data_IF_617584528970
#
_entry.id   IF_617584528970
#
_cell.length_a   1.000
_cell.length_b   1.000
_cell.length_c   1.000
_cell.angle_alpha   90.00
_cell.angle_beta   90.00
_cell.angle_gamma   90.00
#
_symmetry.space_group_name_H-M   'P 1'
#
loop_
_entity.id
_entity.type
_entity.pdbx_description
1 polymer ?
#
# COMPACT_ATOMS: atom_id res chain seq x y z
N UNK A 1 8.58 -4.99 -45.28
CA UNK A 1 8.00 -3.34 -45.27
C UNK A 1 9.27 -2.59 -46.35
N UNK A 2 10.12 -2.74 -47.60
CA UNK A 2 10.51 -2.41 -48.47
C UNK A 2 9.86 -1.75 -49.51
N UNK A 3 8.42 -2.91 -49.63
CA UNK A 3 7.38 -2.99 -50.55
C UNK A 3 6.43 -1.61 -50.91
N UNK A 4 6.32 -0.67 -49.39
CA UNK A 4 5.43 0.32 -49.31
C UNK A 4 6.16 1.63 -49.88
N UNK A 5 7.23 1.50 -50.20
CA UNK A 5 8.17 2.89 -49.99
C UNK A 5 8.14 3.11 -51.70
N UNK A 6 7.20 4.57 -51.62
CA UNK A 6 7.04 4.90 -53.34
C UNK A 6 8.60 5.28 -53.67
N UNK A 7 9.58 4.71 -54.91
CA UNK A 7 10.56 5.02 -55.75
C UNK A 7 10.89 6.67 -55.97
N UNK A 8 9.42 7.16 -56.15
CA UNK A 8 9.79 8.29 -56.45
C UNK A 8 10.02 9.68 -55.39
N UNK A 9 10.47 9.11 -54.14
CA UNK A 9 10.24 9.38 -52.88
C UNK A 9 11.72 9.37 -52.68
N UNK A 10 12.76 8.58 -53.04
CA UNK A 10 14.18 8.69 -52.25
C UNK A 10 14.73 9.47 -53.42
N UNK A 11 15.26 10.49 -52.70
CA UNK A 11 16.29 11.28 -53.16
C UNK A 11 17.81 11.07 -52.84
N UNK A 12 18.95 11.62 -53.29
CA UNK A 12 20.45 11.09 -53.48
C UNK A 12 20.57 12.02 -51.75
N UNK A 13 19.68 12.86 -51.42
CA UNK A 13 19.93 13.46 -50.12
C UNK A 13 19.59 12.58 -49.17
N UNK A 14 18.41 12.01 -49.26
CA UNK A 14 17.67 10.88 -48.25
C UNK A 14 18.38 9.17 -47.96
N UNK A 15 19.26 9.19 -49.31
CA UNK A 15 19.80 8.14 -48.92
C UNK A 15 20.81 8.59 -48.70
N UNK A 16 22.07 9.71 -48.70
CA UNK A 16 22.89 10.05 -47.73
C UNK A 16 23.03 10.47 -46.34
N UNK A 17 21.76 10.74 -46.09
CA UNK A 17 21.31 10.69 -44.73
C UNK A 17 21.12 9.43 -44.20
N UNK A 18 20.20 8.71 -44.94
CA UNK A 18 20.15 7.30 -43.99
C UNK A 18 21.47 6.35 -43.53
N UNK A 19 22.82 6.50 -45.00
CA UNK A 19 23.77 6.20 -44.60
C UNK A 19 24.13 6.70 -43.61
N UNK A 20 24.42 7.74 -43.38
CA UNK A 20 25.15 8.42 -42.31
C UNK A 20 24.48 8.07 -40.83
N UNK A 21 23.15 7.99 -40.52
CA UNK A 21 22.57 7.24 -39.29
C UNK A 21 23.03 6.20 -39.71
N UNK A 22 23.08 5.40 -40.54
CA UNK A 22 23.43 3.86 -40.04
C UNK A 22 24.75 3.83 -39.79
N UNK A 23 25.61 4.68 -40.36
CA UNK A 23 27.10 4.65 -39.63
C UNK A 23 27.01 5.41 -38.37
N UNK A 24 26.50 6.13 -37.80
CA UNK A 24 26.17 6.58 -36.13
C UNK A 24 26.02 5.49 -35.86
N UNK A 25 24.89 4.83 -36.05
CA UNK A 25 24.19 3.84 -35.30
C UNK A 25 25.21 2.52 -34.93
N UNK A 26 26.32 2.14 -35.97
CA UNK A 26 26.97 0.89 -36.20
C UNK A 26 28.59 1.63 -35.07
N UNK A 27 28.70 2.99 -35.01
CA UNK A 27 29.83 3.65 -34.12
C UNK A 27 29.20 3.15 -32.90
N UNK A 28 27.76 3.48 -32.51
CA UNK A 28 27.48 3.32 -31.12
C UNK A 28 27.02 1.72 -30.60
N UNK A 29 26.84 1.25 -31.92
CA UNK A 29 26.82 -0.05 -31.29
C UNK A 29 28.50 -0.98 -31.37
N UNK A 30 29.31 -0.30 -31.79
CA UNK A 30 30.75 -1.06 -31.28
C UNK A 30 30.91 -0.31 -29.86
N UNK A 31 31.35 1.14 -29.49
CA UNK A 31 31.17 1.51 -28.32
C UNK A 31 30.19 0.97 -27.00
N UNK A 32 29.32 0.69 -27.41
CA UNK A 32 28.20 -0.29 -26.75
C UNK A 32 28.98 -1.73 -26.19
N UNK A 33 28.97 -2.10 -27.36
CA UNK A 33 29.80 -4.08 -27.51
C UNK A 33 31.24 -3.69 -26.74
N UNK A 34 32.00 -2.73 -26.88
CA UNK A 34 33.10 -2.36 -26.27
C UNK A 34 33.05 -2.11 -24.42
N UNK A 35 32.16 -1.78 -24.22
CA UNK A 35 32.09 -1.16 -23.02
C UNK A 35 31.44 -2.20 -22.09
N UNK A 36 29.97 -3.16 -22.99
CA UNK A 36 29.80 -4.42 -22.34
C UNK A 36 30.97 -5.06 -21.95
N UNK A 37 31.95 -5.66 -22.91
CA UNK A 37 33.42 -6.16 -23.15
C UNK A 37 34.43 -6.09 -21.63
N UNK A 38 33.85 -4.87 -21.37
CA UNK A 38 34.76 -3.86 -20.02
C UNK A 38 33.75 -3.31 -18.84
N UNK A 39 33.13 -4.00 -18.57
CA UNK A 39 32.25 -2.86 -17.69
C UNK A 39 32.35 -2.68 -16.74
N UNK A 40 33.46 -3.15 -16.03
CA UNK A 40 33.81 -2.83 -14.60
C UNK A 40 34.76 -1.36 -14.62
N UNK A 41 35.66 -1.04 -16.08
CA UNK A 41 36.33 0.06 -16.55
C UNK A 41 35.24 0.99 -16.97
N UNK A 42 34.10 0.56 -17.51
CA UNK A 42 32.96 1.93 -17.78
C UNK A 42 32.81 2.27 -16.82
N UNK A 43 31.96 1.34 -15.45
CA UNK A 43 31.23 1.58 -14.56
C UNK A 43 32.42 2.73 -13.87
N UNK A 44 33.62 2.73 -13.26
CA UNK A 44 34.81 3.38 -12.83
C UNK A 44 34.50 4.54 -13.41
N UNK A 45 34.89 4.79 -15.08
CA UNK A 45 35.02 6.14 -15.80
C UNK A 45 33.71 6.93 -15.27
N UNK A 46 32.29 6.41 -15.62
CA UNK A 46 31.14 7.07 -15.26
C UNK A 46 31.38 7.66 -13.85
N UNK A 47 31.56 6.87 -13.12
CA UNK A 47 30.94 7.09 -11.23
C UNK A 47 32.53 8.34 -11.17
N UNK A 48 33.29 8.42 -11.81
CA UNK A 48 34.50 9.32 -11.70
C UNK A 48 34.11 10.66 -12.04
N UNK A 49 33.24 10.40 -13.40
CA UNK A 49 33.01 11.60 -14.20
C UNK A 49 31.60 12.36 -13.42
N UNK A 50 31.02 11.33 -13.07
CA UNK A 50 29.84 12.14 -11.96
C UNK A 50 30.28 12.74 -10.87
N UNK A 51 31.46 11.72 -10.40
CA UNK A 51 32.30 12.95 -9.13
C UNK A 51 32.59 14.08 -9.66
N UNK A 52 32.98 14.10 -10.96
CA UNK A 52 33.98 15.51 -10.93
C UNK A 52 32.79 16.60 -11.70
N UNK A 53 31.60 16.09 -12.25
CA UNK A 53 30.54 17.19 -12.60
C UNK A 53 30.13 17.51 -11.18
N UNK A 54 29.88 16.84 -10.31
CA UNK A 54 29.05 17.11 -8.95
C UNK A 54 29.42 17.77 -7.40
N UNK A 55 31.04 17.34 -7.82
CA UNK A 55 31.56 18.16 -6.71
C UNK A 55 31.52 19.36 -6.25
N UNK A 56 31.49 19.33 -5.32
CA UNK A 56 31.39 20.88 -4.53
C UNK A 56 33.19 22.00 -5.18
N UNK A 57 32.87 23.04 -5.40
CA UNK A 57 33.48 23.68 -6.44
C UNK A 57 33.78 25.21 -4.87
N UNK A 58 35.03 25.63 -4.68
CA UNK A 58 35.83 26.56 -4.26
C UNK A 58 34.96 27.32 -5.11
N UNK A 59 34.38 28.88 -4.83
CA UNK A 59 33.96 30.09 -5.13
C UNK A 59 34.32 30.81 -3.75
N UNK A 60 34.66 32.05 -4.34
CA UNK A 60 34.32 33.48 -3.85
C UNK A 60 33.20 34.11 -3.91
N UNK A 61 32.82 34.28 -2.56
CA UNK A 61 31.40 34.68 -2.21
C UNK A 61 32.11 36.28 -1.92
N UNK A 62 31.11 37.38 -2.56
CA UNK A 62 31.06 38.55 -1.54
C UNK A 62 30.13 38.57 -0.37
N UNK A 63 30.35 38.30 1.12
CA UNK A 63 29.85 38.60 2.20
C UNK A 63 29.90 40.54 2.62
N UNK A 64 28.77 40.68 2.68
CA UNK A 64 28.44 42.20 3.29
C UNK A 64 28.34 42.09 4.95
N UNK A 65 29.42 42.29 5.78
CA UNK A 65 29.08 42.89 6.87
C UNK A 65 28.79 44.24 7.31
N UNK A 66 27.90 44.30 8.16
CA UNK A 66 27.93 45.41 8.36
C UNK A 66 28.03 45.83 9.77
N UNK A 67 28.96 46.69 10.04
CA UNK A 67 29.42 47.04 10.99
C UNK A 67 28.65 48.22 11.63
N UNK A 68 28.70 48.35 12.99
CA UNK A 68 28.08 50.00 13.73
C UNK A 68 29.20 50.81 13.60
N UNK A 69 29.15 52.28 13.12
CA UNK A 69 30.13 53.37 13.54
C UNK A 69 30.21 53.80 15.03
N UNK A 70 31.09 53.84 15.33
CA UNK A 70 31.58 54.34 17.03
C UNK A 70 30.60 54.78 17.57
N UNK A 71 30.05 56.05 16.38
CA UNK A 71 29.05 57.09 16.75
C UNK A 71 27.48 56.24 16.89
N UNK A 72 27.34 55.33 16.34
CA UNK A 72 26.07 54.95 16.65
C UNK A 72 25.02 55.37 15.37
N UNK A 73 25.40 55.75 14.68
CA UNK A 73 23.86 56.57 14.19
C UNK A 73 24.37 56.31 12.03
N UNK A 74 25.54 55.73 11.55
CA UNK A 74 25.48 55.00 10.43
C UNK A 74 25.97 53.66 10.41
N UNK A 75 25.72 52.16 9.79
CA UNK A 75 26.06 51.00 9.23
C UNK A 75 27.00 51.28 8.16
N UNK A 76 28.28 50.33 8.60
CA UNK A 76 29.41 50.62 7.15
C UNK A 76 29.29 49.64 7.02
N UNK A 77 28.92 49.34 5.43
CA UNK A 77 28.89 48.01 4.72
C UNK A 77 30.01 47.49 4.57
N UNK A 78 31.23 46.60 4.72
CA UNK A 78 31.92 46.42 4.90
C UNK A 78 32.44 45.21 3.08
N UNK A 79 32.38 44.92 2.06
CA UNK A 79 32.71 43.88 1.41
C UNK A 79 33.64 43.30 1.51
N UNK A 80 33.26 41.66 2.15
CA UNK A 80 34.67 40.85 2.39
C UNK A 80 34.76 39.71 1.06
N UNK A 81 35.23 39.43 0.39
CA UNK A 81 35.41 38.28 -0.27
C UNK A 81 35.96 36.67 0.86
N UNK A 82 35.30 35.69 0.92
CA UNK A 82 35.30 34.71 1.78
C UNK A 82 35.11 33.31 0.74
N UNK A 83 36.22 32.62 0.52
CA UNK A 83 36.03 31.35 -0.41
C UNK A 83 35.53 30.40 0.39
N UNK A 84 34.01 29.79 0.34
CA UNK A 84 33.15 29.00 0.39
C UNK A 84 32.98 27.75 -0.55
N UNK A 85 33.30 26.70 -0.23
CA UNK A 85 32.30 25.12 -0.66
C UNK A 85 31.84 25.77 -0.93
N UNK A 86 30.97 25.33 -2.38
CA UNK A 86 29.43 25.73 -2.66
C UNK A 86 29.49 24.53 -3.96
N UNK A 87 28.16 23.70 -3.58
CA UNK A 87 27.75 22.89 -4.28
C UNK A 87 27.70 23.13 -5.85
N UNK A 88 28.30 23.17 -7.02
CA UNK A 88 28.56 23.36 -8.25
C UNK A 88 26.52 22.82 -9.01
N UNK A 89 26.26 22.54 -8.53
CA UNK A 89 24.38 22.16 -9.27
C UNK A 89 24.16 21.60 -7.69
N UNK A 90 23.68 23.27 -6.75
CA UNK A 90 22.74 23.08 -5.67
C UNK A 90 21.57 22.92 -6.07
N UNK A 91 21.28 21.66 -4.99
CA UNK A 91 19.58 20.92 -5.28
C UNK A 91 18.56 21.99 -4.69
N UNK A 92 17.51 22.54 -5.53
CA UNK A 92 16.58 22.93 -5.06
C UNK A 92 15.09 22.11 -4.40
N UNK A 93 15.31 20.91 -4.06
CA UNK A 93 14.23 20.14 -3.72
C UNK A 93 15.23 19.53 -2.30
N UNK A 94 14.50 19.28 -1.19
CA UNK A 94 14.59 18.78 0.03
C UNK A 94 14.96 17.51 -0.56
N UNK A 95 15.62 16.44 -0.40
CA UNK A 95 15.50 15.34 -0.24
C UNK A 95 14.97 14.50 1.38
N UNK A 96 13.23 14.44 0.89
CA UNK A 96 12.52 13.67 2.39
C UNK A 96 12.73 12.03 2.19
N UNK A 97 12.97 11.50 3.08
CA UNK A 97 12.87 9.72 2.65
C UNK A 97 10.80 10.32 2.90
N UNK A 98 10.42 8.90 2.02
CA UNK A 98 9.45 8.84 2.15
C UNK A 98 9.10 7.92 3.48
N UNK A 99 8.51 8.33 4.55
CA UNK A 99 7.99 7.99 5.64
C UNK A 99 7.47 6.43 4.93
N UNK A 100 7.84 5.37 5.54
CA UNK A 100 7.45 4.27 5.00
C UNK A 100 5.82 4.04 4.76
N UNK A 101 5.65 4.22 3.84
CA UNK A 101 3.83 4.31 2.88
C UNK A 101 3.64 2.96 2.64
N UNK A 102 3.10 1.91 3.77
CA UNK A 102 3.02 0.89 3.85
C UNK A 102 2.28 0.37 2.29
N UNK A 103 2.94 -0.50 1.40
CA UNK A 103 2.19 -0.63 -0.12
C UNK A 103 0.57 -0.95 0.23
N UNK A 104 0.52 -1.37 1.14
CA UNK A 104 -1.27 -2.09 1.65
C UNK A 104 -2.22 -0.45 1.79
N UNK A 105 -1.39 0.78 2.48
CA UNK A 105 -2.53 1.58 2.37
C UNK A 105 -2.35 2.47 1.42
N UNK A 106 -1.63 2.08 -0.18
CA UNK A 106 -2.00 2.83 -1.48
C UNK A 106 -2.79 2.41 -2.15
N UNK A 107 -3.00 0.76 -1.97
CA UNK A 107 -3.47 -0.01 -3.18
C UNK A 107 -5.04 -0.77 -2.07
N UNK A 108 -4.85 -0.16 -1.36
CA UNK A 108 -6.56 -0.27 -0.50
C UNK A 108 -7.37 0.95 -0.61
N UNK A 109 -8.32 -0.14 -1.33
CA UNK A 109 -9.67 0.49 -1.76
C UNK A 109 -10.68 0.61 -0.26
N UNK A 110 -11.04 1.35 -0.01
CA UNK A 110 -12.16 1.27 0.98
C UNK A 110 -13.43 0.72 0.56
N UNK A 111 -14.18 -0.47 1.19
CA UNK A 111 -15.00 -1.14 1.10
C UNK A 111 -16.09 -1.43 1.97
N UNK A 112 -17.32 -0.66 1.47
CA UNK A 112 -18.67 -1.20 2.61
C UNK A 112 -19.29 -2.33 2.49
N UNK A 113 -18.95 -3.00 3.46
CA UNK A 113 -20.02 -4.84 3.71
C UNK A 113 -21.16 -4.20 4.25
N UNK A 114 -21.73 -4.94 3.03
CA UNK A 114 -23.60 -5.41 3.02
C UNK A 114 -24.12 -6.65 3.10
N UNK A 115 -25.02 -6.89 3.99
CA UNK A 115 -25.74 -8.27 4.30
C UNK A 115 -26.81 -8.09 3.58
N UNK A 116 -27.32 -9.06 2.74
CA UNK A 116 -29.17 -9.16 2.19
C UNK A 116 -29.60 -10.13 2.98
N UNK A 117 -30.21 -10.28 3.73
CA UNK A 117 -31.04 -11.28 4.99
C UNK A 117 -31.86 -12.38 3.93
N UNK A 118 -32.36 -11.42 3.11
CA UNK A 118 -33.40 -12.17 1.96
C UNK A 118 -32.94 -12.97 0.98
N UNK A 119 -31.70 -12.90 0.34
CA UNK A 119 -31.14 -13.40 -0.92
C UNK A 119 -29.73 -14.46 -0.25
N UNK A 120 -29.89 -14.08 0.87
CA UNK A 120 -28.50 -14.55 1.69
C UNK A 120 -27.02 -14.13 1.11
N UNK A 121 -26.99 -12.69 0.88
CA UNK A 121 -25.54 -12.35 0.30
C UNK A 121 -24.93 -11.47 0.95
N UNK A 122 -23.28 -11.70 1.28
CA UNK A 122 -22.64 -10.81 1.82
C UNK A 122 -21.41 -10.42 1.06
N UNK A 123 -21.46 -9.08 1.03
CA UNK A 123 -19.71 -8.22 0.50
C UNK A 123 -20.05 -6.77 -0.22
N UNK A 124 -18.77 -6.24 -0.71
CA UNK A 124 -19.50 -4.85 -1.28
C UNK A 124 -20.05 -4.56 -2.29
N UNK A 125 -20.16 -5.20 -2.82
CA UNK A 125 -21.26 -5.09 -4.31
C UNK A 125 -22.46 -5.65 -3.81
N UNK A 126 -23.27 -5.53 -2.89
CA UNK A 126 -24.64 -6.62 -2.50
C UNK A 126 -25.55 -5.21 -2.58
N UNK A 127 -26.22 -5.31 -3.17
CA UNK A 127 -27.61 -4.39 -3.54
C UNK A 127 -29.02 -4.64 -2.78
N UNK A 128 -29.33 -3.54 -1.90
CA UNK A 128 -30.47 -3.53 -1.18
C UNK A 128 -29.99 -4.40 0.47
N UNK A 129 -29.06 -4.67 0.80
CA UNK A 129 -28.42 -5.04 2.15
C UNK A 129 -28.40 -3.99 2.86
N UNK A 130 -28.11 -4.55 4.22
CA UNK A 130 -28.06 -3.80 5.42
C UNK A 130 -26.40 -3.74 5.34
N UNK A 131 -26.39 -2.19 5.48
CA UNK A 131 -24.78 -1.97 5.60
C UNK A 131 -24.05 -2.44 7.03
N UNK A 132 -22.88 -3.37 7.53
CA UNK A 132 -22.89 -3.70 8.70
C UNK A 132 -21.77 -2.80 9.02
N UNK A 133 -20.24 -2.94 8.04
CA UNK A 133 -19.01 -1.73 8.17
C UNK A 133 -18.27 -1.54 7.67
N UNK A 134 -17.23 -1.01 7.68
CA UNK A 134 -16.31 -0.85 6.59
C UNK A 134 -14.59 -1.20 6.92
N UNK A 135 -14.11 -1.88 5.27
CA UNK A 135 -12.85 -2.56 5.75
C UNK A 135 -12.29 -1.90 4.28
N UNK A 136 -11.02 -2.67 4.70
CA UNK A 136 -10.06 -2.48 3.30
C UNK A 136 -10.10 -3.56 2.53
N UNK A 137 -10.19 -3.57 1.27
CA UNK A 137 -10.22 -4.71 0.16
C UNK A 137 -9.01 -5.78 0.50
N UNK A 138 -7.99 -5.17 1.34
CA UNK A 138 -7.20 -6.26 1.51
C UNK A 138 -6.82 -6.92 3.33
N UNK A 139 -8.47 -6.49 3.67
CA UNK A 139 -8.67 -6.93 5.02
C UNK A 139 -8.94 -8.78 5.04
N UNK A 140 -8.92 -9.01 6.24
CA UNK A 140 -9.94 -10.70 6.16
C UNK A 140 -11.06 -10.59 7.25
N UNK A 141 -12.19 -10.64 7.07
CA UNK A 141 -13.13 -10.65 7.89
C UNK A 141 -13.77 -12.03 8.27
N UNK A 142 -13.71 -12.27 9.17
CA UNK A 142 -14.71 -13.36 9.81
C UNK A 142 -16.14 -13.23 10.28
N UNK A 143 -16.81 -14.82 9.45
CA UNK A 143 -18.17 -15.08 9.16
C UNK A 143 -18.52 -15.85 10.39
N UNK A 144 -19.44 -15.55 11.42
CA UNK A 144 -20.04 -16.76 11.94
C UNK A 144 -21.34 -16.66 12.02
N UNK A 145 -21.70 -18.29 11.67
CA UNK A 145 -23.37 -18.55 11.61
C UNK A 145 -24.37 -18.98 13.08
N UNK A 146 -25.22 -18.84 12.88
CA UNK A 146 -26.08 -19.71 14.22
C UNK A 146 -25.96 -20.72 14.80
N UNK A 147 -25.39 -21.57 13.60
CA UNK A 147 -25.58 -22.94 13.89
C UNK A 147 -23.85 -23.12 14.86
N UNK A 148 -22.92 -22.10 14.40
CA UNK A 148 -21.84 -21.97 15.60
C UNK A 148 -20.74 -22.17 14.23
N UNK A 149 -20.95 -22.56 13.26
CA UNK A 149 -19.90 -22.51 11.85
C UNK A 149 -19.07 -21.22 11.73
N UNK A 150 -17.57 -20.76 11.73
CA UNK A 150 -17.73 -19.75 11.08
C UNK A 150 -16.24 -20.13 10.26
N UNK A 151 -16.11 -18.74 9.74
CA UNK A 151 -15.13 -19.24 8.20
C UNK A 151 -13.84 -18.04 7.96
N UNK A 152 -12.86 -17.57 7.82
CA UNK A 152 -11.83 -16.65 7.57
C UNK A 152 -12.40 -16.41 5.85
N UNK A 153 -12.53 -15.33 5.43
CA UNK A 153 -12.60 -14.85 3.89
C UNK A 153 -11.72 -13.67 3.43
N UNK A 154 -11.18 -13.47 2.84
CA UNK A 154 -10.74 -12.55 2.40
C UNK A 154 -11.94 -11.82 2.05
N UNK A 155 -11.83 -10.39 1.84
CA UNK A 155 -13.21 -9.17 1.35
C UNK A 155 -13.88 -9.54 0.16
N UNK A 156 -15.21 -9.77 0.37
CA UNK A 156 -15.72 -11.19 -1.10
C UNK A 156 -16.44 -9.57 -1.93
N UNK A 157 -16.30 -9.57 -2.95
CA UNK A 157 -17.16 -8.76 -4.11
C UNK A 157 -18.53 -8.85 -3.52
N UNK A 158 -18.97 -10.43 -4.07
CA UNK A 158 -20.39 -10.84 -3.17
C UNK A 158 -20.58 -12.49 -3.01
N UNK A 159 -20.23 -13.09 -1.60
CA UNK A 159 -20.47 -14.26 -1.50
C UNK A 159 -21.94 -14.86 -0.48
N UNK A 160 -21.88 -15.95 -1.19
CA UNK A 160 -23.24 -16.57 -0.59
C UNK A 160 -22.99 -17.19 0.41
N UNK A 161 -23.62 -16.76 1.85
CA UNK A 161 -23.48 -16.56 2.96
C UNK A 161 -24.83 -17.72 3.48
N UNK A 162 -25.67 -17.32 3.00
CA UNK A 162 -26.85 -18.03 3.43
C UNK A 162 -27.99 -16.71 4.17
N UNK A 163 -28.71 -17.07 4.88
CA UNK A 163 -29.54 -16.43 5.76
C UNK A 163 -29.46 -16.52 7.13
N UNK A 164 -28.50 -17.76 7.62
CA UNK A 164 -28.17 -17.93 8.93
C UNK A 164 -27.17 -17.11 9.19
N UNK A 165 -26.61 -15.94 8.73
CA UNK A 165 -25.30 -15.50 8.82
C UNK A 165 -25.85 -14.62 10.55
N UNK A 166 -24.85 -15.19 11.47
CA UNK A 166 -24.99 -14.10 12.96
C UNK A 166 -23.96 -12.84 12.95
N UNK A 167 -22.84 -12.88 12.69
CA UNK A 167 -21.88 -11.94 12.88
C UNK A 167 -21.04 -11.93 11.70
N UNK A 168 -20.42 -10.75 11.31
CA UNK A 168 -19.06 -10.18 10.66
C UNK A 168 -18.56 -9.50 10.93
N UNK A 169 -17.13 -9.44 10.64
CA UNK A 169 -16.11 -8.31 11.56
C UNK A 169 -14.74 -8.63 10.78
N UNK A 170 -14.11 -7.77 10.55
CA UNK A 170 -12.93 -7.67 10.65
C UNK A 170 -11.93 -8.41 11.44
N UNK A 171 -11.52 -9.65 10.88
CA UNK A 171 -10.41 -10.54 11.61
C UNK A 171 -9.49 -9.67 12.37
N UNK A 172 -9.66 -9.91 13.58
CA UNK A 172 -8.02 -9.74 14.31
C UNK A 172 -7.94 -10.67 15.46
N UNK A 173 -6.52 -10.77 15.36
CA UNK A 173 -6.06 -12.32 16.11
C UNK A 173 -6.37 -11.83 17.36
N UNK A 174 -5.78 -10.53 18.12
CA UNK A 174 -5.93 -10.21 19.27
C UNK A 174 -7.16 -10.16 19.93
N UNK A 175 -8.18 -9.86 19.51
CA UNK A 175 -9.31 -9.33 20.05
C UNK A 175 -10.30 -10.22 20.69
N UNK A 176 -10.30 -10.58 21.53
CA UNK A 176 -11.86 -11.37 22.34
C UNK A 176 -13.31 -11.17 22.43
N UNK A 177 -13.71 -12.17 22.29
CA UNK A 177 -14.91 -12.35 22.02
C UNK A 177 -15.93 -13.52 23.11
N UNK A 178 -16.92 -12.67 23.62
CA UNK A 178 -17.97 -13.78 24.27
C UNK A 178 -18.62 -13.99 23.59
N UNK A 179 -19.30 -15.18 23.67
CA UNK A 179 -20.83 -15.89 22.88
C UNK A 179 -21.37 -16.52 23.85
N UNK A 180 -22.69 -16.79 23.53
CA UNK A 180 -23.95 -17.20 24.16
C UNK A 180 -24.28 -18.59 23.42
N UNK A 181 -24.27 -19.48 23.78
CA UNK A 181 -25.01 -20.97 22.99
C UNK A 181 -25.72 -21.94 23.82
N UNK A 182 -26.53 -22.58 23.14
CA UNK A 182 -27.25 -23.72 23.20
C UNK A 182 -27.24 -24.76 22.71
N UNK A 183 -26.40 -25.47 23.52
CA UNK A 183 -26.43 -27.04 23.04
C UNK A 183 -28.06 -27.92 22.71
N UNK A 184 -27.95 -28.73 21.93
CA UNK A 184 -28.90 -29.64 21.39
C UNK A 184 -29.26 -30.50 22.53
N UNK A 185 -28.39 -31.14 22.56
CA UNK A 185 -29.02 -32.57 23.58
C UNK A 185 -28.80 -31.86 25.07
N UNK A 186 -28.76 -30.58 25.53
CA UNK A 186 -28.98 -29.81 26.54
C UNK A 186 -29.56 -28.31 26.27
N UNK A 187 -30.67 -28.24 27.04
CA UNK A 187 -31.79 -27.02 26.36
C UNK A 187 -30.84 -25.89 27.48
N UNK A 188 -29.47 -25.86 27.61
CA UNK A 188 -28.99 -25.13 28.57
C UNK A 188 -27.71 -24.29 28.19
N UNK A 189 -28.21 -23.14 28.77
CA UNK A 189 -27.28 -21.71 27.96
C UNK A 189 -25.98 -21.88 28.34
N UNK A 190 -24.77 -21.45 27.83
CA UNK A 190 -23.71 -21.55 27.65
C UNK A 190 -22.93 -20.25 27.64
N UNK A 191 -21.75 -19.87 28.82
CA UNK A 191 -21.21 -18.67 28.03
C UNK A 191 -19.60 -18.91 27.67
N UNK A 192 -18.93 -18.36 26.64
CA UNK A 192 -17.40 -18.83 26.52
C UNK A 192 -17.18 -17.83 26.06
N UNK A 193 -15.65 -17.37 26.57
CA UNK A 193 -15.08 -16.38 25.55
C UNK A 193 -13.81 -17.02 25.24
N UNK A 194 -13.33 -16.11 24.07
CA UNK A 194 -12.06 -16.84 23.33
C UNK A 194 -12.08 -15.75 22.34
N UNK A 195 -11.13 -16.00 21.66
CA UNK A 195 -9.86 -15.58 20.35
C UNK A 195 -10.33 -16.25 19.36
N UNK A 196 -10.10 -15.60 18.23
CA UNK A 196 -10.20 -16.42 16.99
C UNK A 196 -8.55 -16.61 16.76
N UNK A 197 -8.39 -17.62 16.97
CA UNK A 197 -6.77 -17.98 16.71
C UNK A 197 -5.58 -18.19 15.17
N UNK A 198 -5.25 -18.53 15.00
CA UNK A 198 -4.46 -18.76 13.50
C UNK A 198 -5.43 -19.37 12.80
N UNK A 199 -5.99 -19.01 11.80
CA UNK A 199 -7.08 -19.49 11.01
C UNK A 199 -6.63 -19.51 9.80
N UNK A 200 -6.73 -20.44 8.62
CA UNK A 200 -6.49 -20.74 7.63
C UNK A 200 -7.89 -19.61 6.55
N UNK A 201 -7.51 -19.66 5.39
CA UNK A 201 -8.36 -18.63 4.89
C UNK A 201 -9.57 -19.45 4.06
N UNK A 202 -11.01 -19.25 4.35
CA UNK A 202 -11.50 -20.01 3.23
C UNK A 202 -11.86 -21.76 4.13
N UNK A 203 -12.15 -22.16 5.21
CA UNK A 203 -11.77 -23.75 6.09
C UNK A 203 -12.76 -23.40 6.94
N UNK A 204 -13.82 -23.60 7.07
CA UNK A 204 -14.72 -23.59 7.75
C UNK A 204 -14.34 -24.73 9.46
N UNK A 205 -14.70 -23.70 10.38
CA UNK A 205 -14.34 -23.83 11.57
C UNK A 205 -15.73 -24.27 12.89
N UNK A 206 -15.79 -24.84 13.69
CA UNK A 206 -16.66 -24.59 14.74
C UNK A 206 -16.42 -24.05 16.17
N UNK A 207 -17.34 -23.03 16.59
CA UNK A 207 -17.32 -22.10 17.41
C UNK A 207 -17.82 -23.65 18.81
N UNK A 208 -18.50 -24.54 17.76
CA UNK A 208 -19.10 -25.40 19.31
C UNK A 208 -19.22 -26.78 19.71
N UNK A 209 -19.04 -27.65 20.26
CA UNK A 209 -18.06 -28.62 20.66
C UNK A 209 -18.87 -29.50 20.13
N UNK A 210 -20.76 -29.60 20.49
CA UNK A 210 -21.58 -29.84 19.30
C UNK A 210 -22.43 -29.20 19.25
N UNK A 211 -23.57 -30.06 18.14
CA UNK A 211 -24.55 -28.98 17.43
C UNK A 211 -25.20 -28.43 18.55
N UNK A 212 -25.10 -27.00 18.17
CA UNK A 212 -26.04 -26.70 19.03
C UNK A 212 -26.12 -24.65 18.41
N UNK A 213 -26.69 -23.53 18.94
CA UNK A 213 -27.06 -22.60 18.22
C UNK A 213 -26.64 -21.46 19.09
N UNK A 214 -25.84 -20.56 18.45
CA UNK A 214 -25.24 -19.47 18.81
C UNK A 214 -26.21 -18.86 18.72
N UNK A 215 -26.28 -18.11 20.38
CA UNK A 215 -27.45 -16.65 20.48
C UNK A 215 -27.38 -15.80 20.55
N UNK A 216 -25.87 -15.60 20.85
CA UNK A 216 -25.56 -14.37 20.91
C UNK A 216 -23.71 -14.32 20.57
N UNK A 217 -22.88 -13.34 20.11
CA UNK A 217 -21.83 -13.15 19.69
C UNK A 217 -21.26 -11.54 19.98
N UNK A 218 -20.51 -10.97 20.60
CA UNK A 218 -20.22 -9.85 20.67
C UNK A 218 -18.75 -9.73 20.89
N UNK A 219 -17.88 -8.30 20.43
CA UNK A 219 -16.29 -8.46 20.67
C UNK A 219 -16.72 -7.95 21.67
N UNK A 220 -15.64 -8.43 22.71
CA UNK A 220 -15.37 -8.00 23.66
C UNK A 220 -15.59 -8.60 25.34
N UNK A 221 -15.35 -8.35 26.08
CA UNK A 221 -15.65 -8.85 27.76
C UNK A 221 -17.01 -8.21 28.12
N UNK A 222 -17.91 -8.40 28.05
CA UNK A 222 -19.30 -7.37 28.55
C UNK A 222 -18.98 -8.04 30.18
N UNK A 223 -19.19 -6.75 30.72
CA UNK A 223 -19.14 -7.03 32.28
C UNK A 223 -20.37 -7.87 32.70
N UNK A 224 -21.69 -7.78 32.25
CA UNK A 224 -23.09 -8.54 32.73
C UNK A 224 -23.94 -8.58 31.01
N UNK A 225 -24.11 -9.51 31.41
CA UNK A 225 -25.67 -10.13 30.60
C UNK A 225 -26.51 -11.27 31.33
N UNK A 226 -27.71 -10.44 30.78
CA UNK A 226 -29.37 -10.61 31.03
C UNK A 226 -29.50 -11.30 30.56
N UNK A 227 -29.88 -12.55 30.65
CA UNK A 227 -30.64 -13.46 29.99
C UNK A 227 -32.01 -13.90 30.61
N UNK A 228 -32.83 -13.92 29.64
CA UNK A 228 -33.99 -14.03 29.92
C UNK A 228 -34.85 -15.18 29.11
N UNK A 229 -35.54 -16.34 30.38
CA UNK A 229 -36.12 -17.48 29.67
C UNK A 229 -37.33 -17.13 29.67
N UNK A 230 -38.07 -17.69 28.78
CA UNK A 230 -39.37 -17.98 28.55
C UNK A 230 -40.11 -19.13 30.28
N UNK A 231 -41.09 -18.04 30.93
CA UNK A 231 -41.53 -19.11 31.84
C UNK A 231 -42.14 -20.47 30.59
N UNK A 232 -42.13 -21.55 32.01
CA UNK A 232 -42.11 -23.05 32.01
C UNK A 232 -44.13 -22.97 30.99
N UNK A 233 -44.30 -23.95 29.84
CA UNK A 233 -45.48 -23.51 30.19
C UNK A 233 -46.60 -24.49 31.24
#
# INVERSE_FOLDING_TARGET
MLLAVQIRRISLYDMNKNRKEIDDINTMLEDVNKNLGAVKAYTLRYIKDMIKRYQHVEREVEVIEEKPNAKGKRTKQIKKRKKEMVEQYPRHTTITTFDAIEVREITASECSMSYDAESGYFGYNVKGGEELFKCSSLDKLIIVWKDGRFKLVPTPEKLFVDKDMLYAAIFNRDKEYTCIYTDKEYPISYIKRFTFGGLIANKDYSLLPNEGQVRFLEEGTPQFVWIKYKPAK
#
